data_IF_435959124292
#
_entry.id   IF_435959124292
#
_cell.length_a   1.000
_cell.length_b   1.000
_cell.length_c   1.000
_cell.angle_alpha   90.00
_cell.angle_beta   90.00
_cell.angle_gamma   90.00
#
_symmetry.space_group_name_H-M   'P 1'
#
loop_
_entity.id
_entity.type
_entity.pdbx_description
1 polymer ?
#
# COMPACT_ATOMS: atom_id res chain seq x y z
N UNK A 1 29.93 -64.29 -20.95
CA UNK A 1 28.90 -63.65 -21.74
C UNK A 1 28.27 -62.91 -20.73
N UNK A 2 28.46 -61.56 -20.93
CA UNK A 2 28.21 -60.91 -22.16
C UNK A 2 28.45 -59.75 -22.07
N UNK A 3 29.24 -58.92 -22.76
CA UNK A 3 30.21 -57.52 -23.02
C UNK A 3 29.17 -56.45 -22.82
N UNK A 4 29.49 -54.89 -22.69
CA UNK A 4 28.69 -54.10 -22.65
C UNK A 4 28.89 -53.48 -24.25
N UNK A 5 27.52 -52.67 -24.50
CA UNK A 5 27.69 -51.32 -25.00
C UNK A 5 26.99 -50.57 -24.49
N UNK A 6 27.33 -49.39 -25.06
CA UNK A 6 26.59 -47.88 -24.85
C UNK A 6 26.18 -47.86 -25.65
N UNK A 7 24.94 -47.25 -25.66
CA UNK A 7 24.13 -46.63 -26.77
C UNK A 7 23.51 -45.54 -26.30
N UNK A 8 24.32 -44.34 -27.22
CA UNK A 8 23.75 -42.75 -27.01
C UNK A 8 22.21 -43.34 -27.83
N UNK A 9 21.36 -43.10 -26.93
CA UNK A 9 19.67 -42.74 -27.67
C UNK A 9 19.92 -40.80 -27.45
N UNK A 10 20.25 -40.32 -28.82
CA UNK A 10 19.48 -38.61 -28.56
C UNK A 10 18.11 -39.19 -29.38
N UNK A 11 17.03 -38.84 -29.17
CA UNK A 11 15.62 -38.97 -29.65
C UNK A 11 14.97 -37.72 -29.31
N UNK A 12 15.42 -36.70 -30.05
CA UNK A 12 14.10 -35.61 -29.87
C UNK A 12 13.05 -36.15 -30.08
N UNK A 13 12.27 -35.97 -28.92
CA UNK A 13 10.47 -36.46 -28.92
C UNK A 13 9.91 -34.94 -28.53
N UNK A 14 9.13 -34.17 -29.56
CA UNK A 14 8.37 -33.34 -28.93
C UNK A 14 7.51 -34.09 -28.37
N UNK A 15 7.08 -33.84 -27.23
CA UNK A 15 5.62 -33.48 -26.97
C UNK A 15 6.08 -32.28 -25.80
N UNK A 16 4.60 -31.34 -26.40
CA UNK A 16 4.38 -30.25 -25.54
C UNK A 16 3.98 -30.82 -24.23
N UNK A 17 4.70 -30.78 -23.54
CA UNK A 17 4.67 -30.19 -22.39
C UNK A 17 4.41 -28.96 -22.20
N UNK A 18 3.05 -28.03 -21.98
CA UNK A 18 2.92 -27.33 -21.70
C UNK A 18 3.31 -28.00 -20.14
N UNK A 19 4.27 -27.30 -19.31
CA UNK A 19 4.08 -27.26 -17.82
C UNK A 19 3.36 -26.49 -17.32
N UNK A 20 2.08 -27.12 -17.03
CA UNK A 20 1.18 -26.06 -16.41
C UNK A 20 1.68 -25.61 -15.37
N UNK A 21 2.30 -24.36 -15.51
CA UNK A 21 2.48 -23.42 -14.63
C UNK A 21 1.64 -23.45 -13.54
N UNK A 22 1.42 -24.26 -12.24
CA UNK A 22 0.47 -24.00 -11.50
C UNK A 22 -0.11 -22.63 -11.34
N UNK A 23 -1.13 -22.21 -11.66
CA UNK A 23 -1.84 -21.10 -11.39
C UNK A 23 -1.78 -20.84 -10.67
N UNK A 24 -0.47 -19.11 -10.22
CA UNK A 24 -0.29 -18.94 -8.84
C UNK A 24 -1.78 -18.26 -8.26
N UNK A 25 -1.84 -19.00 -7.32
CA UNK A 25 -3.46 -18.95 -6.79
C UNK A 25 -3.05 -18.00 -5.79
N UNK A 26 -3.85 -16.24 -6.52
CA UNK A 26 -3.88 -15.47 -5.44
C UNK A 26 -4.55 -16.08 -4.09
N UNK A 27 -4.40 -15.59 -2.92
CA UNK A 27 -4.65 -15.61 -1.66
C UNK A 27 -5.97 -14.41 -1.24
N UNK A 28 -7.00 -14.68 -1.65
CA UNK A 28 -7.96 -13.25 -0.94
C UNK A 28 -8.26 -13.38 0.73
N UNK A 29 -7.90 -12.32 1.00
CA UNK A 29 -7.80 -12.24 2.57
C UNK A 29 -9.51 -11.30 2.93
N UNK A 30 -10.41 -12.23 3.42
CA UNK A 30 -11.36 -11.75 4.08
C UNK A 30 -11.90 -11.73 5.18
N UNK A 31 -13.09 -11.00 5.98
CA UNK A 31 -13.75 -11.52 6.98
C UNK A 31 -14.59 -12.35 7.05
N UNK A 32 -14.26 -13.48 8.02
CA UNK A 32 -15.29 -14.30 8.02
C UNK A 32 -15.51 -14.96 9.84
N UNK A 33 -16.67 -15.64 9.31
CA UNK A 33 -17.08 -16.61 10.90
C UNK A 33 -16.72 -17.81 10.81
N UNK A 34 -15.49 -18.11 11.61
CA UNK A 34 -15.09 -19.09 12.20
C UNK A 34 -15.73 -19.81 13.82
N UNK A 35 -15.72 -20.88 13.60
CA UNK A 35 -16.31 -21.31 14.78
C UNK A 35 -17.35 -20.24 16.51
N UNK A 36 -18.04 -19.43 15.67
CA UNK A 36 -18.46 -18.29 16.14
C UNK A 36 -17.41 -17.04 16.62
N UNK A 37 -16.22 -17.35 16.15
CA UNK A 37 -15.39 -15.94 16.29
C UNK A 37 -15.70 -15.26 14.69
N UNK A 38 -15.53 -14.02 14.81
CA UNK A 38 -14.78 -13.47 13.67
C UNK A 38 -13.43 -13.75 13.24
N UNK A 39 -12.63 -14.05 12.31
CA UNK A 39 -11.80 -14.08 11.39
C UNK A 39 -11.25 -13.31 10.65
N UNK A 40 -9.98 -12.91 10.32
CA UNK A 40 -9.22 -12.95 8.91
C UNK A 40 -8.67 -13.39 8.60
N UNK A 41 -8.62 -14.14 7.49
CA UNK A 41 -7.38 -14.77 7.10
C UNK A 41 -8.38 -15.23 5.34
N UNK A 42 -7.15 -16.16 4.45
CA UNK A 42 -7.46 -16.53 3.53
C UNK A 42 -8.57 -17.75 3.78
N UNK A 43 -9.60 -18.16 2.50
CA UNK A 43 -10.35 -19.46 2.77
C UNK A 43 -10.30 -19.91 1.93
N UNK A 44 -9.40 -20.12 0.57
CA UNK A 44 -9.18 -21.00 -0.28
C UNK A 44 -8.97 -21.68 -1.04
N UNK A 45 -9.70 -22.32 -1.81
CA UNK A 45 -9.66 -23.94 -1.97
C UNK A 45 -9.22 -24.81 -0.77
N UNK A 46 -9.96 -24.64 0.28
CA UNK A 46 -9.98 -25.68 1.34
C UNK A 46 -8.83 -25.56 2.29
N UNK A 47 -7.82 -24.46 1.82
CA UNK A 47 -6.77 -24.30 2.78
C UNK A 47 -6.81 -22.77 4.10
N UNK A 48 -7.66 -23.21 4.72
CA UNK A 48 -7.65 -22.27 5.55
C UNK A 48 -6.40 -21.29 6.21
N UNK A 49 -6.46 -20.04 6.11
CA UNK A 49 -5.00 -19.48 6.37
C UNK A 49 -5.35 -18.26 7.51
N UNK A 50 -5.88 -18.46 9.02
CA UNK A 50 -6.42 -17.52 9.73
C UNK A 50 -4.90 -16.39 10.39
N UNK A 51 -5.15 -15.14 9.78
CA UNK A 51 -4.18 -14.48 10.32
C UNK A 51 -4.10 -13.77 11.63
N UNK A 52 -5.99 -13.20 12.01
CA UNK A 52 -6.35 -12.58 12.57
C UNK A 52 -7.77 -13.33 13.53
N UNK A 53 -8.25 -13.52 14.61
CA UNK A 53 -9.17 -13.63 15.27
C UNK A 53 -9.46 -12.98 16.17
N UNK A 54 -11.23 -12.16 16.17
CA UNK A 54 -11.51 -11.35 17.12
C UNK A 54 -12.36 -11.80 17.90
N UNK A 55 -12.72 -11.61 19.45
CA UNK A 55 -13.95 -11.77 20.22
C UNK A 55 -14.96 -10.45 20.68
N UNK A 56 -16.02 -11.26 20.61
CA UNK A 56 -17.41 -9.71 20.53
C UNK A 56 -17.47 -8.69 20.02
N UNK A 57 -16.91 -9.40 18.20
CA UNK A 57 -17.27 -8.60 17.05
C UNK A 57 -17.83 -10.04 16.31
N UNK A 58 -19.04 -9.44 15.79
CA UNK A 58 -19.43 -10.42 15.08
C UNK A 58 -20.00 -10.22 13.33
N UNK A 59 -19.89 -11.09 12.67
CA UNK A 59 -19.07 -11.10 11.02
C UNK A 59 -20.35 -10.22 10.26
N UNK A 60 -21.58 -10.51 11.37
CA UNK A 60 -23.16 -9.94 10.61
C UNK A 60 -23.07 -8.46 11.07
N UNK A 61 -22.72 -7.99 11.98
CA UNK A 61 -22.64 -6.44 12.51
C UNK A 61 -21.77 -5.97 11.27
N UNK A 62 -20.78 -6.37 10.68
CA UNK A 62 -19.79 -6.24 10.31
C UNK A 62 -20.10 -5.29 8.43
N UNK A 63 -20.13 -4.02 8.28
CA UNK A 63 -20.23 -2.97 7.18
C UNK A 63 -19.27 -2.22 7.09
N UNK A 64 -19.26 -2.11 6.22
CA UNK A 64 -17.99 -0.84 4.72
C UNK A 64 -18.18 0.22 5.77
N UNK A 65 -17.02 1.08 5.99
CA UNK A 65 -16.93 2.56 6.46
C UNK A 65 -17.50 3.55 5.40
N UNK A 66 -18.01 4.43 5.86
CA UNK A 66 -18.59 5.42 5.10
C UNK A 66 -17.26 5.82 3.65
N UNK A 67 -17.83 6.21 2.89
CA UNK A 67 -16.75 7.18 1.43
C UNK A 67 -16.88 8.51 1.63
N UNK A 68 -14.91 8.80 1.72
CA UNK A 68 -14.93 10.32 1.78
C UNK A 68 -15.58 11.35 1.05
N UNK A 69 -15.50 10.24 -0.85
CA UNK A 69 -16.19 11.65 -1.77
C UNK A 69 -17.34 11.83 -1.78
N UNK A 70 -18.24 11.40 -0.92
CA UNK A 70 -19.67 12.07 -0.83
C UNK A 70 -20.29 11.60 -1.68
N UNK A 71 -19.82 11.04 -3.17
CA UNK A 71 -20.55 10.29 -4.54
C UNK A 71 -20.40 9.05 -4.26
N UNK A 72 -20.67 7.94 -4.16
CA UNK A 72 -20.43 6.65 -4.69
C UNK A 72 -19.95 6.82 -6.05
N UNK A 73 -18.73 7.63 -6.14
CA UNK A 73 -17.64 7.08 -7.27
C UNK A 73 -17.18 5.60 -7.30
N UNK A 74 -17.86 4.90 -8.42
CA UNK A 74 -17.44 3.59 -8.39
C UNK A 74 -16.25 3.24 -7.34
N UNK A 75 -16.62 2.35 -6.27
CA UNK A 75 -15.26 2.17 -5.54
C UNK A 75 -14.00 2.10 -6.70
N UNK A 76 -12.94 2.97 -6.22
CA UNK A 76 -11.90 2.70 -6.90
C UNK A 76 -11.36 1.17 -7.25
N UNK A 77 -11.78 1.01 -8.23
CA UNK A 77 -12.20 -0.46 -8.72
C UNK A 77 -10.16 -1.13 -8.56
N UNK A 78 -9.95 -0.46 -7.75
CA UNK A 78 -8.03 -0.39 -8.65
C UNK A 78 -7.02 -1.07 -7.38
N UNK A 79 -7.77 -1.52 -6.17
CA UNK A 79 -7.46 -2.60 -5.57
C UNK A 79 -7.64 -3.72 -5.71
N UNK A 80 -9.07 -3.78 -6.31
CA UNK A 80 -9.77 -4.82 -7.07
C UNK A 80 -8.30 -6.34 -7.90
N UNK A 81 -7.81 -7.37 -6.62
CA UNK A 81 -7.18 -8.10 -7.12
C UNK A 81 -8.13 -8.90 -7.74
N UNK A 82 -7.50 -9.10 -9.45
CA UNK A 82 -8.46 -10.19 -10.00
C UNK A 82 -8.96 -11.45 -9.74
N UNK A 83 -10.01 -11.55 -9.47
CA UNK A 83 -11.16 -12.65 -9.09
C UNK A 83 -11.23 -12.78 -7.61
N UNK A 84 -10.41 -12.16 -6.96
CA UNK A 84 -10.38 -12.01 -5.47
C UNK A 84 -10.94 -11.10 -4.69
N UNK A 85 -12.08 -10.89 -4.28
CA UNK A 85 -12.36 -9.93 -3.82
C UNK A 85 -12.12 -9.14 -2.27
N UNK A 86 -10.83 -8.99 -2.38
CA UNK A 86 -10.29 -8.33 -0.82
C UNK A 86 -11.18 -6.78 -0.79
N UNK A 87 -12.53 -7.46 -0.42
CA UNK A 87 -13.60 -6.90 -0.30
C UNK A 87 -13.55 -5.59 0.61
N UNK A 88 -13.21 -5.60 0.91
CA UNK A 88 -13.16 -4.85 2.31
C UNK A 88 -12.00 -4.55 3.19
N UNK A 89 -11.49 -2.70 2.66
CA UNK A 89 -10.56 -2.50 3.27
C UNK A 89 -10.62 -1.47 4.61
N UNK A 90 -11.81 -0.67 4.94
CA UNK A 90 -12.22 -0.65 6.06
C UNK A 90 -13.47 -0.69 6.61
N UNK A 91 -13.48 -1.44 7.59
CA UNK A 91 -14.82 -1.89 8.33
C UNK A 91 -15.15 -1.51 9.48
N UNK A 92 -16.16 -1.68 10.04
CA UNK A 92 -17.40 -1.58 11.50
C UNK A 92 -18.01 -2.64 11.77
N UNK A 93 -17.73 -2.35 12.87
CA UNK A 93 -19.52 -2.81 13.68
C UNK A 93 -20.13 -1.79 14.23
N UNK A 94 -19.68 -0.55 14.17
CA UNK A 94 -20.48 0.76 14.77
C UNK A 94 -19.84 1.30 15.97
N UNK A 95 -18.85 -0.09 16.62
CA UNK A 95 -18.04 0.16 17.67
C UNK A 95 -16.36 0.30 17.79
N UNK A 96 -16.28 -0.42 16.28
CA UNK A 96 -14.37 -0.51 16.51
C UNK A 96 -14.40 -0.29 14.81
N UNK A 97 -13.03 0.26 14.46
CA UNK A 97 -12.56 0.07 12.82
C UNK A 97 -12.00 -0.49 12.97
N UNK A 98 -12.07 -1.50 11.72
CA UNK A 98 -11.00 -2.67 11.12
C UNK A 98 -10.61 -2.10 10.12
N UNK A 99 -9.09 -2.82 9.99
CA UNK A 99 -8.34 -2.78 8.60
C UNK A 99 -7.34 -3.80 8.66
N UNK A 100 -7.34 -5.00 7.87
CA UNK A 100 -6.53 -5.98 7.24
C UNK A 100 -6.13 -6.95 8.41
N UNK A 101 -7.50 -7.55 9.49
CA UNK A 101 -7.06 -8.24 10.39
C UNK A 101 -6.35 -7.56 11.37
N UNK A 102 -6.52 -5.68 11.61
CA UNK A 102 -6.33 -5.13 12.93
C UNK A 102 -7.54 -4.54 13.25
N UNK A 103 -7.17 -3.91 14.41
CA UNK A 103 -8.20 -3.34 15.04
C UNK A 103 -7.60 -2.00 14.99
N UNK A 104 -8.27 -1.19 14.34
CA UNK A 104 -7.55 0.38 14.44
C UNK A 104 -7.49 1.13 15.32
N UNK A 105 -6.44 1.40 15.77
CA UNK A 105 -6.10 2.45 17.35
C UNK A 105 -5.12 3.38 17.30
N UNK A 106 -5.57 4.36 17.91
CA UNK A 106 -4.52 5.33 18.11
C UNK A 106 -3.65 5.46 19.29
N UNK A 107 -1.98 5.65 18.76
CA UNK A 107 -0.87 5.77 20.01
C UNK A 107 -1.50 6.73 21.20
N UNK A 108 -1.03 6.44 22.29
CA UNK A 108 -1.26 6.68 24.02
C UNK A 108 -0.68 8.44 23.72
N UNK A 109 -1.58 9.12 24.43
CA UNK A 109 -1.35 10.87 24.35
C UNK A 109 -2.16 10.92 23.07
N UNK A 110 -2.81 10.40 22.02
CA UNK A 110 -3.31 11.17 21.02
C UNK A 110 -5.33 10.94 21.37
N UNK A 111 -5.57 11.64 20.38
CA UNK A 111 -7.37 11.16 20.54
C UNK A 111 -7.85 9.56 20.57
N UNK A 112 -8.75 9.32 20.63
CA UNK A 112 -9.13 8.25 20.74
C UNK A 112 -9.76 7.42 19.47
N UNK A 113 -9.86 6.69 18.34
CA UNK A 113 -10.55 6.91 17.22
C UNK A 113 -12.20 6.92 17.63
N UNK A 114 -12.44 8.18 16.98
CA UNK A 114 -13.61 8.37 16.54
C UNK A 114 -14.28 7.96 15.38
N UNK A 115 -15.11 6.35 15.87
CA UNK A 115 -15.58 5.85 14.98
C UNK A 115 -16.93 6.44 14.21
N UNK A 116 -17.57 7.51 14.66
CA UNK A 116 -18.92 8.01 13.93
C UNK A 116 -18.48 9.34 13.28
N UNK A 117 -17.62 9.51 13.07
CA UNK A 117 -17.01 10.30 12.03
C UNK A 117 -16.09 10.04 11.38
N UNK A 118 -15.72 8.89 11.23
CA UNK A 118 -14.81 7.71 9.96
C UNK A 118 -15.08 7.78 8.99
N UNK A 119 -14.40 8.14 8.13
CA UNK A 119 -14.28 8.17 6.88
C UNK A 119 -13.28 7.39 5.54
N UNK A 120 -13.40 6.91 4.31
CA UNK A 120 -12.25 6.22 3.90
C UNK A 120 -12.21 6.48 2.81
N UNK A 121 -11.39 6.61 2.07
CA UNK A 121 -10.94 6.60 0.82
C UNK A 121 -9.57 5.75 0.40
N UNK A 122 -9.80 4.45 -0.36
CA UNK A 122 -8.86 3.62 -0.33
C UNK A 122 -8.14 3.21 0.57
N UNK A 123 -6.68 3.74 1.03
CA UNK A 123 -6.37 3.07 1.40
C UNK A 123 -5.51 4.16 2.72
N UNK A 124 -6.65 5.46 2.30
CA UNK A 124 -6.86 6.95 3.57
C UNK A 124 -8.18 6.16 4.45
N UNK A 125 -7.54 7.25 5.55
CA UNK A 125 -8.78 7.38 6.30
C UNK A 125 -8.71 8.61 7.18
N UNK A 126 -10.12 9.25 8.01
CA UNK A 126 -9.92 9.81 8.05
C UNK A 126 -11.35 9.91 9.12
N UNK A 127 -10.80 10.64 10.82
CA UNK A 127 -11.94 10.43 11.57
C UNK A 127 -11.56 12.16 11.65
N UNK A 128 -13.16 12.81 12.62
CA UNK A 128 -12.99 14.53 13.05
C UNK A 128 -11.40 14.73 13.95
N UNK A 129 -10.70 13.93 14.63
CA UNK A 129 -9.23 14.17 14.90
C UNK A 129 -8.32 13.67 14.53
N UNK A 130 -7.95 12.98 13.35
CA UNK A 130 -6.97 12.07 13.07
C UNK A 130 -7.32 11.86 11.61
N UNK A 131 -5.99 11.93 11.17
CA UNK A 131 -5.52 11.07 9.91
C UNK A 131 -5.07 9.64 10.05
N UNK A 132 -5.40 8.54 8.91
CA UNK A 132 -4.45 7.46 9.05
C UNK A 132 -4.36 7.04 7.33
N UNK A 133 -3.14 6.09 7.37
CA UNK A 133 -3.05 5.32 6.36
C UNK A 133 -2.64 3.97 6.43
N UNK A 134 -3.06 2.64 6.17
CA UNK A 134 -3.26 1.59 6.18
C UNK A 134 -3.58 1.17 7.81
N UNK A 135 -4.83 1.55 7.95
CA UNK A 135 -5.04 0.72 9.62
C UNK A 135 -3.97 1.91 10.25
N UNK A 136 -3.14 2.80 10.27
CA UNK A 136 -2.58 3.40 11.12
C UNK A 136 -2.88 5.04 11.12
N UNK A 137 -2.60 5.55 12.46
CA UNK A 137 -2.39 6.99 12.69
C UNK A 137 -1.52 7.54 11.71
N UNK A 138 -1.38 8.48 11.22
CA UNK A 138 -0.30 9.15 10.40
C UNK A 138 -0.60 10.94 11.14
N UNK A 139 -1.40 11.45 11.56
CA UNK A 139 -1.00 12.98 11.74
C UNK A 139 -2.65 13.31 12.24
N UNK A 140 -2.64 14.00 13.06
CA UNK A 140 -3.53 14.96 13.71
C UNK A 140 -4.66 15.39 12.18
N UNK A 141 -6.06 15.60 12.19
CA UNK A 141 -6.78 16.34 11.44
C UNK A 141 -7.37 17.17 12.10
N UNK A 142 -6.63 17.64 12.25
CA UNK A 142 -6.62 19.92 12.95
C UNK A 142 -5.83 20.49 12.45
N UNK A 143 -6.42 21.90 12.30
CA UNK A 143 -5.53 23.38 11.96
C UNK A 143 -5.05 23.33 10.64
N UNK A 144 -4.19 23.40 10.36
CA UNK A 144 -3.69 23.28 8.79
C UNK A 144 -3.69 21.85 7.86
N UNK A 145 -3.58 20.94 8.92
CA UNK A 145 -3.62 19.46 8.33
C UNK A 145 -5.38 19.25 8.63
N UNK A 146 -6.21 20.03 8.69
CA UNK A 146 -7.69 19.11 8.67
C UNK A 146 -8.10 18.98 6.98
N UNK A 147 -8.56 18.40 6.94
CA UNK A 147 -8.92 17.80 5.96
C UNK A 147 -9.85 18.55 5.42
N UNK A 148 -10.11 19.22 3.80
CA UNK A 148 -11.45 19.69 2.98
C UNK A 148 -12.17 18.43 2.48
N UNK A 149 -12.48 17.47 3.29
CA UNK A 149 -13.11 16.34 2.66
C UNK A 149 -14.18 16.90 1.01
N UNK A 150 -14.52 17.80 1.07
CA UNK A 150 -15.71 18.40 -0.02
C UNK A 150 -14.42 18.39 -1.72
N UNK A 151 -13.11 18.69 -1.34
CA UNK A 151 -12.47 18.98 -2.56
C UNK A 151 -11.39 17.35 -2.42
N UNK A 152 -11.23 16.28 -1.45
CA UNK A 152 -10.62 15.36 -1.53
C UNK A 152 -10.60 15.05 -2.46
N UNK A 153 -9.63 14.59 -3.10
CA UNK A 153 -9.71 13.57 -4.40
C UNK A 153 -8.13 12.96 -4.61
N UNK A 154 -8.59 11.42 -5.09
CA UNK A 154 -7.22 11.05 -5.32
C UNK A 154 -6.39 11.38 -6.45
N UNK A 155 -5.17 11.17 -6.72
CA UNK A 155 -4.39 12.01 -7.87
C UNK A 155 -4.01 10.62 -8.93
N UNK A 156 -4.64 10.56 -10.01
CA UNK A 156 -4.31 10.06 -11.41
C UNK A 156 -3.90 8.37 -10.70
N UNK A 157 -5.30 7.43 -10.51
CA UNK A 157 -5.46 6.05 -9.80
C UNK A 157 -4.43 5.52 -9.19
N UNK A 158 -3.45 6.69 -7.74
CA UNK A 158 -2.64 6.13 -7.19
C UNK A 158 -2.90 6.05 -5.47
N UNK A 159 -3.05 5.05 -4.97
CA UNK A 159 -3.44 4.79 -3.50
C UNK A 159 -2.70 5.01 -2.75
N UNK A 160 -1.42 6.16 -2.89
CA UNK A 160 -0.62 6.71 -1.71
C UNK A 160 -0.41 8.47 -1.70
N UNK A 161 -1.62 9.03 -3.03
CA UNK A 161 -1.30 10.32 -2.69
C UNK A 161 -2.90 11.25 -3.13
N UNK A 162 -3.05 11.66 -2.28
CA UNK A 162 -4.35 12.24 -2.05
C UNK A 162 -4.26 13.94 -1.69
N UNK A 163 -5.19 14.72 -2.63
CA UNK A 163 -5.47 16.16 -2.74
C UNK A 163 -6.65 16.92 -2.45
N UNK A 164 -6.53 17.75 -1.73
CA UNK A 164 -7.57 18.57 -1.25
C UNK A 164 -7.47 19.88 -1.82
N UNK A 165 -8.40 21.10 -1.61
CA UNK A 165 -8.12 22.66 -2.31
C UNK A 165 -7.04 23.29 -1.12
N UNK A 166 -6.53 22.63 0.01
CA UNK A 166 -5.28 23.24 0.59
C UNK A 166 -4.33 22.12 0.87
N UNK A 167 -4.54 21.26 0.74
CA UNK A 167 -3.41 20.23 1.41
C UNK A 167 -2.94 18.88 0.38
N UNK A 168 -1.83 18.82 0.10
CA UNK A 168 -1.23 18.01 -0.54
C UNK A 168 -1.07 16.26 0.69
N UNK A 169 -1.46 15.42 0.61
CA UNK A 169 -0.96 14.43 1.20
C UNK A 169 -0.67 13.07 0.61
N UNK A 170 0.31 12.92 1.10
CA UNK A 170 1.48 11.78 0.79
C UNK A 170 1.42 10.26 2.43
N UNK A 171 0.68 9.48 2.08
CA UNK A 171 1.16 7.93 2.88
C UNK A 171 0.57 8.29 3.93
N UNK A 172 -0.66 9.32 3.77
CA UNK A 172 -1.95 9.77 4.93
C UNK A 172 -1.12 11.03 5.98
N UNK A 173 0.23 11.51 5.35
CA UNK A 173 0.72 12.55 5.90
C UNK A 173 0.14 14.05 5.41
N UNK A 174 -0.07 14.77 5.85
CA UNK A 174 0.45 16.44 5.19
C UNK A 174 1.73 16.97 4.89
N UNK A 175 2.04 17.02 3.63
CA UNK A 175 3.35 16.94 3.55
C UNK A 175 3.73 18.89 3.29
N UNK A 176 2.56 19.83 2.13
CA UNK A 176 2.48 20.72 1.70
C UNK A 176 1.01 21.33 1.97
N UNK A 177 1.22 22.64 1.60
CA UNK A 177 -0.23 23.14 0.79
C UNK A 177 -0.60 21.98 -0.53
N UNK A 178 -1.53 22.78 -1.21
CA UNK A 178 -1.84 22.13 -2.37
C UNK A 178 -1.16 23.24 -3.56
N UNK A 179 -0.91 24.31 -3.19
CA UNK A 179 -0.12 25.08 -3.93
C UNK A 179 1.30 24.67 -4.42
N UNK A 180 1.53 25.03 -5.36
CA UNK A 180 2.56 24.47 -6.15
C UNK A 180 3.11 23.00 -6.23
N UNK A 181 2.45 22.40 -6.32
CA UNK A 181 2.37 20.80 -6.83
C UNK A 181 2.34 20.91 -8.46
N UNK A 182 2.58 19.97 -9.00
CA UNK A 182 2.46 19.44 -10.32
C UNK A 182 3.00 18.06 -10.50
N UNK A 183 1.56 17.29 -10.89
CA UNK A 183 2.45 16.20 -11.65
C UNK A 183 3.25 15.90 -12.58
N UNK A 184 4.52 15.18 -12.40
CA UNK A 184 5.34 15.14 -13.50
C UNK A 184 5.07 13.96 -14.64
N UNK A 185 4.50 13.04 -14.08
CA UNK A 185 3.59 11.83 -14.97
C UNK A 185 3.61 10.54 -14.20
N UNK A 186 2.55 10.16 -14.52
CA UNK A 186 2.86 8.66 -14.19
C UNK A 186 2.59 7.41 -14.71
N UNK A 187 2.81 6.55 -14.46
CA UNK A 187 3.50 5.09 -15.34
C UNK A 187 2.23 3.94 -15.02
N UNK A 188 1.74 3.60 -15.53
CA UNK A 188 0.73 2.08 -15.01
C UNK A 188 1.48 1.18 -15.17
N UNK A 189 1.53 -0.03 -14.27
CA UNK A 189 2.11 -1.09 -13.77
C UNK A 189 2.43 -2.16 -15.62
N UNK A 190 0.77 -1.86 -16.18
CA UNK A 190 0.51 -2.61 -17.24
C UNK A 190 0.15 -3.95 -16.99
N UNK A 191 -0.02 -4.90 -18.16
CA UNK A 191 -0.32 -6.20 -17.81
C UNK A 191 0.92 -7.50 -17.60
N UNK A 192 1.97 -6.41 -17.09
CA UNK A 192 3.33 -7.22 -16.79
C UNK A 192 3.48 -8.02 -15.03
N UNK A 193 2.21 -9.15 -15.22
CA UNK A 193 2.70 -9.70 -13.82
C UNK A 193 3.75 -9.35 -12.76
N UNK A 194 5.10 -9.69 -13.64
CA UNK A 194 5.97 -9.71 -12.93
C UNK A 194 6.60 -8.28 -12.17
N UNK A 195 5.89 -7.09 -12.34
CA UNK A 195 6.27 -6.30 -11.64
C UNK A 195 4.88 -5.97 -10.75
N UNK A 196 4.18 -6.44 -10.83
CA UNK A 196 3.01 -6.42 -9.98
C UNK A 196 2.60 -6.91 -9.06
N UNK A 197 2.91 -5.86 -7.79
CA UNK A 197 2.59 -6.75 -6.13
C UNK A 197 1.34 -7.86 -6.07
N UNK A 198 1.46 -8.94 -5.83
CA UNK A 198 0.02 -9.70 -5.92
C UNK A 198 -1.54 -9.21 -5.47
N UNK A 199 -1.41 -8.00 -4.43
CA UNK A 199 -2.86 -7.33 -3.76
C UNK A 199 -3.10 -6.18 -4.58
N UNK A 200 -2.29 -5.71 -5.33
CA UNK A 200 -2.56 -4.50 -6.26
C UNK A 200 -2.74 -4.66 -7.72
N UNK A 201 -4.26 -3.80 -8.04
CA UNK A 201 -4.80 -4.04 -9.15
C UNK A 201 -4.05 -3.87 -10.47
N UNK A 202 -4.74 -4.44 -11.37
CA UNK A 202 -3.73 -4.51 -13.05
C UNK A 202 -3.79 -2.84 -13.33
N UNK A 203 -4.65 -2.00 -12.84
CA UNK A 203 -4.78 -0.27 -13.20
C UNK A 203 -3.83 0.35 -12.21
N UNK A 204 -3.18 0.00 -11.27
CA UNK A 204 -2.38 0.66 -10.32
C UNK A 204 -1.08 1.25 -10.87
N UNK A 205 -1.13 2.91 -10.94
CA UNK A 205 0.34 3.44 -11.02
C UNK A 205 0.87 3.92 -10.39
N UNK A 206 2.47 4.18 -10.55
CA UNK A 206 3.52 5.01 -10.18
C UNK A 206 3.42 6.28 -10.69
N UNK A 207 2.96 7.31 -9.66
CA UNK A 207 3.22 8.32 -9.81
C UNK A 207 4.14 9.61 -9.48
N UNK A 208 4.90 10.20 -10.02
CA UNK A 208 5.89 10.69 -9.61
C UNK A 208 5.33 12.30 -9.53
N UNK A 209 5.48 13.46 -8.68
CA UNK A 209 5.12 14.97 -8.52
C UNK A 209 6.40 15.49 -8.10
N UNK A 210 6.13 17.10 -8.35
CA UNK A 210 6.64 17.57 -8.10
C UNK A 210 6.38 18.53 -7.08
N UNK A 211 6.79 19.17 -6.07
CA UNK A 211 6.22 20.19 -5.20
C UNK A 211 7.42 21.07 -4.84
N UNK A 212 7.60 22.52 -5.10
CA UNK A 212 8.58 23.29 -4.92
C UNK A 212 10.25 22.68 -5.56
N UNK A 213 10.82 22.78 -4.41
CA UNK A 213 12.18 21.79 -5.43
C UNK A 213 11.90 20.34 -4.72
N UNK A 214 11.32 19.68 -4.56
CA UNK A 214 11.47 18.34 -4.26
C UNK A 214 10.50 17.26 -5.16
N UNK A 215 10.89 15.89 -5.30
CA UNK A 215 10.52 15.18 -6.23
C UNK A 215 9.88 14.11 -5.48
N UNK A 216 8.52 13.59 -5.54
CA UNK A 216 8.29 12.57 -4.72
C UNK A 216 7.61 11.39 -5.79
N UNK A 217 8.09 9.90 -5.26
CA UNK A 217 7.76 8.97 -5.94
C UNK A 217 6.38 7.96 -5.35
N UNK A 218 5.54 8.33 -5.45
CA UNK A 218 4.27 7.31 -5.02
C UNK A 218 4.30 7.88 -3.35
N UNK A 219 4.52 8.84 -3.59
CA UNK A 219 4.67 9.75 -1.64
C UNK A 219 5.98 9.86 -1.11
N UNK A 220 6.90 8.88 -1.57
CA UNK A 220 8.34 8.78 -1.07
C UNK A 220 9.05 10.12 -1.65
N UNK A 221 9.46 10.70 -1.10
CA UNK A 221 10.72 11.88 -1.70
C UNK A 221 11.93 11.05 -2.30
N UNK A 222 11.86 11.58 -3.01
CA UNK A 222 13.53 11.34 -3.93
C UNK A 222 14.50 12.19 -2.88
N UNK A 223 15.86 11.91 -2.22
CA UNK A 223 16.72 12.59 -1.54
C UNK A 223 17.82 13.03 -2.62
N UNK A 224 18.59 14.24 -2.71
CA UNK A 224 19.45 14.68 -3.31
C UNK A 224 18.97 15.35 -4.77
N UNK A 225 17.57 15.50 -5.05
CA UNK A 225 17.17 15.63 -6.22
C UNK A 225 17.35 17.02 -6.68
N UNK A 226 17.89 17.60 -7.70
CA UNK A 226 17.37 18.93 -8.31
C UNK A 226 16.67 18.96 -9.25
N UNK A 227 15.31 19.69 -8.47
CA UNK A 227 13.98 19.26 -9.33
C UNK A 227 13.60 20.15 -10.46
N UNK A 228 14.53 21.59 -10.07
CA UNK A 228 14.46 21.90 -11.52
C UNK A 228 15.48 21.74 -13.17
N UNK A 229 16.49 20.75 -12.67
CA UNK A 229 16.45 19.91 -13.87
C UNK A 229 16.18 18.59 -14.04
N UNK A 230 15.32 18.26 -13.22
CA UNK A 230 14.96 16.90 -13.33
C UNK A 230 14.34 16.29 -14.42
N UNK A 231 14.64 14.89 -15.10
CA UNK A 231 14.66 14.65 -16.37
C UNK A 231 14.41 13.03 -16.14
N UNK A 232 13.18 12.40 -16.98
CA UNK A 232 13.24 10.87 -16.98
C UNK A 232 14.10 10.28 -17.67
N UNK A 233 15.40 9.05 -17.72
CA UNK A 233 15.41 8.51 -18.42
C UNK A 233 15.24 7.00 -18.78
N UNK A 234 14.52 6.39 -18.41
CA UNK A 234 13.97 5.14 -17.91
C UNK A 234 13.27 5.15 -16.36
N UNK A 235 12.29 4.37 -16.56
CA UNK A 235 11.16 4.34 -15.65
C UNK A 235 10.56 3.03 -16.02
N UNK A 236 11.09 2.30 -14.76
CA UNK A 236 10.31 0.43 -15.40
C UNK A 236 9.84 0.36 -14.00
N UNK A 237 8.02 0.50 -13.73
CA UNK A 237 7.20 0.66 -12.69
C UNK A 237 7.71 -0.31 -11.67
N UNK A 238 7.22 -0.17 -10.28
CA UNK A 238 7.14 -0.88 -9.33
C UNK A 238 8.99 -1.55 -9.12
N UNK A 239 10.02 -0.28 -9.45
CA UNK A 239 10.91 -1.04 -9.56
C UNK A 239 12.37 -0.41 -9.26
N UNK A 240 12.47 0.44 -10.61
CA UNK A 240 13.56 1.26 -10.74
C UNK A 240 13.25 2.56 -11.81
N UNK A 241 13.48 4.01 -11.12
CA UNK A 241 13.57 5.12 -11.81
C UNK A 241 15.33 5.12 -12.28
N UNK A 242 15.65 5.52 -13.24
CA UNK A 242 16.80 6.35 -13.62
C UNK A 242 16.24 7.99 -14.18
N UNK A 243 17.06 8.76 -13.86
CA UNK A 243 16.82 10.08 -14.07
C UNK A 243 17.85 11.07 -13.95
N UNK A 244 18.02 11.88 -14.80
CA UNK A 244 18.99 12.50 -15.10
C UNK A 244 18.41 13.78 -14.24
N UNK A 245 19.80 14.93 -13.37
CA UNK A 245 19.88 16.23 -13.12
C UNK A 245 20.74 16.75 -13.10
N UNK A 246 21.20 18.17 -12.38
CA UNK A 246 22.50 18.97 -13.05
C UNK A 246 23.70 18.22 -12.22
N UNK A 247 23.44 17.08 -11.61
CA UNK A 247 24.37 16.40 -10.69
C UNK A 247 24.60 15.38 -11.42
N UNK A 248 23.74 15.05 -12.38
CA UNK A 248 24.13 13.49 -13.38
C UNK A 248 23.24 12.88 -13.75
N UNK A 249 23.53 11.61 -13.67
CA UNK A 249 22.59 10.53 -14.05
C UNK A 249 22.41 10.00 -12.63
N UNK A 250 21.34 9.50 -12.52
CA UNK A 250 20.47 8.74 -10.84
C UNK A 250 20.12 7.45 -10.94
N UNK A 251 20.27 6.55 -10.18
CA UNK A 251 18.96 5.39 -10.26
C UNK A 251 18.80 5.37 -8.91
N UNK A 252 17.50 5.63 -9.10
CA UNK A 252 16.26 5.22 -7.55
C UNK A 252 15.44 3.64 -7.93
N UNK A 253 16.11 3.05 -7.23
CA UNK A 253 15.41 1.14 -6.84
C UNK A 253 14.15 2.08 -5.83
N UNK A 254 12.77 1.50 -6.16
CA UNK A 254 11.66 1.50 -5.53
C UNK A 254 10.84 0.47 -5.53
N UNK A 255 9.85 0.49 -5.18
CA UNK A 255 8.69 -1.05 -4.94
C UNK A 255 9.43 -2.18 -4.39
N UNK A 256 9.32 -3.13 -4.54
CA UNK A 256 9.73 -4.59 -4.65
C UNK A 256 10.92 -5.17 -5.30
N UNK A 257 12.10 -4.96 -4.51
CA UNK A 257 13.29 -5.34 -5.49
C UNK A 257 13.63 -6.71 -5.77
N UNK A 258 12.85 -7.51 -5.30
CA UNK A 258 13.16 -9.16 -5.69
C UNK A 258 11.74 -9.83 -5.49
N UNK A 259 11.75 -10.73 -6.17
CA UNK A 259 10.70 -11.85 -6.30
C UNK A 259 10.87 -12.39 -4.42
N UNK A 260 11.76 -11.81 -3.53
CA UNK A 260 11.09 -11.90 -2.54
C UNK A 260 9.32 -11.34 -1.64
N UNK A 261 8.51 -12.27 -2.28
CA UNK A 261 7.64 -12.01 -1.32
C UNK A 261 7.86 -11.11 0.15
N UNK A 262 7.34 -9.96 0.14
CA UNK A 262 7.25 -10.12 1.39
C UNK A 262 5.73 -10.72 1.92
N UNK A 263 6.43 -12.11 2.56
CA UNK A 263 5.88 -12.84 3.07
C UNK A 263 4.84 -11.84 4.00
N UNK A 264 3.80 -11.88 4.73
CA UNK A 264 3.00 -11.18 5.60
C UNK A 264 3.46 -11.90 6.86
N UNK A 265 4.19 -12.76 6.74
CA UNK A 265 4.84 -13.44 7.55
C UNK A 265 6.40 -12.65 8.47
N UNK A 266 6.77 -11.88 7.89
CA UNK A 266 7.77 -10.82 8.77
C UNK A 266 6.86 -10.18 9.90
N UNK A 267 6.23 -10.72 10.91
CA UNK A 267 5.82 -10.08 11.86
C UNK A 267 6.49 -9.22 12.39
N UNK A 268 7.79 -8.59 11.94
CA UNK A 268 8.63 -7.56 12.24
C UNK A 268 8.85 -6.53 11.46
N UNK A 269 8.22 -6.19 10.49
CA UNK A 269 8.10 -4.98 9.67
C UNK A 269 6.65 -4.01 10.14
N UNK A 270 6.77 -3.98 10.97
CA UNK A 270 5.91 -2.03 11.45
C UNK A 270 6.81 -1.48 12.34
N UNK A 271 8.10 -1.46 11.97
CA UNK A 271 8.53 -0.26 13.03
C UNK A 271 8.79 1.31 12.30
N UNK A 272 7.66 1.90 11.93
CA UNK A 272 8.25 3.79 12.23
C UNK A 272 8.39 4.00 13.27
N UNK A 273 9.31 3.50 13.77
CA UNK A 273 9.96 4.48 15.66
C UNK A 273 10.71 4.96 14.82
N UNK A 274 10.75 6.04 15.52
CA UNK A 274 11.46 7.54 15.68
C UNK A 274 13.04 6.65 15.89
N UNK A 275 14.34 7.18 14.87
CA UNK A 275 15.81 7.11 15.54
C UNK A 275 15.50 7.92 16.22
N UNK A 276 15.21 7.69 17.66
CA UNK A 276 16.02 8.13 19.26
C UNK A 276 17.24 8.93 19.09
N UNK A 277 17.44 9.82 18.37
CA UNK A 277 19.18 10.19 18.43
C UNK A 277 19.58 9.73 20.18
N UNK A 278 20.58 9.11 20.44
CA UNK A 278 21.28 9.20 21.69
C UNK A 278 21.25 10.46 22.04
N UNK A 279 20.62 10.85 23.46
CA UNK A 279 20.94 12.22 23.85
C UNK A 279 22.25 11.33 24.53
N UNK A 280 23.22 12.65 23.88
CA UNK A 280 25.06 12.97 24.34
C UNK A 280 24.51 13.18 25.57
N UNK A 281 25.57 12.25 26.38
CA UNK A 281 25.80 12.16 28.17
C UNK A 281 26.27 13.87 28.46
N UNK A 282 25.38 14.45 29.18
CA UNK A 282 26.17 15.37 29.54
C UNK A 282 27.36 15.21 30.48
N UNK A 283 28.43 15.40 29.95
CA UNK A 283 30.05 15.63 30.77
C UNK A 283 29.64 16.64 32.08
N UNK A 284 29.21 15.72 33.25
CA UNK A 284 29.77 16.97 34.39
C UNK A 284 31.39 17.24 34.40
N UNK A 285 31.14 18.48 33.75
CA UNK A 285 32.69 19.27 34.66
C UNK A 285 31.93 20.93 35.16
N UNK A 286 32.74 20.70 36.45
CA UNK A 286 31.72 21.97 37.89
C UNK A 286 31.41 21.17 38.36
#
# INVERSE_FOLDING_TARGET
MKVMKKSISLALILLGYTVAIPAVQAEGYEYYSNQGALVYGSNFGGQKKIIAKFTGINRRDLYPVENISGEQERYIIEDEVTTIKEEYHWITDGHVILWRGKIVSNPPGTPMVDVASFKALGRFAVDKYSLYFDGQRTESNSGASKVDLATLKAIEDNSSTLVDRHNLYLLGRRQASSDDFSVLQSKLWGDIERFRPRNEGATSRDLLIRHRQDVFLNGQRIADVDADTFHIIRWIPNSLLVYRDKHGEHRYAYGNPAGKMATTDDANSFEIGEKNRPLAQATRAG
#
